data_IF_943325348425
#
_entry.id   IF_943325348425
#
_cell.length_a   1.000
_cell.length_b   1.000
_cell.length_c   1.000
_cell.angle_alpha   90.00
_cell.angle_beta   90.00
_cell.angle_gamma   90.00
#
_symmetry.space_group_name_H-M   'P 1'
#
loop_
_entity.id
_entity.type
_entity.pdbx_description
1 polymer ?
#
# COMPACT_ATOMS: atom_id res chain seq x y z
N UNK A 1 64.17 -14.54 -14.53
CA UNK A 1 63.84 -15.22 -15.74
C UNK A 1 63.74 -16.82 -15.12
N UNK A 2 62.41 -17.80 -14.41
CA UNK A 2 62.49 -18.87 -14.49
C UNK A 2 60.74 -19.03 -14.51
N UNK A 3 60.41 -20.24 -15.09
CA UNK A 3 58.90 -20.62 -15.95
C UNK A 3 58.27 -21.33 -15.18
N UNK A 4 56.96 -21.05 -15.19
CA UNK A 4 55.97 -22.04 -14.65
C UNK A 4 56.17 -23.66 -15.62
N UNK A 5 55.69 -24.70 -14.63
CA UNK A 5 54.17 -25.29 -14.97
C UNK A 5 53.85 -26.02 -13.96
N UNK A 6 53.00 -26.89 -13.70
CA UNK A 6 52.53 -27.70 -12.94
C UNK A 6 52.51 -29.35 -12.78
N UNK A 7 52.08 -30.45 -11.92
CA UNK A 7 51.25 -31.53 -11.72
C UNK A 7 51.15 -32.30 -11.32
N UNK A 8 49.50 -32.95 -10.19
CA UNK A 8 49.84 -33.87 -9.46
C UNK A 8 50.35 -35.41 -9.28
N UNK A 9 50.64 -35.85 -8.31
CA UNK A 9 49.57 -37.20 -7.75
C UNK A 9 50.38 -37.65 -6.60
N UNK A 10 49.53 -38.41 -6.00
CA UNK A 10 49.30 -39.32 -4.64
C UNK A 10 50.37 -40.01 -3.93
N UNK A 11 50.29 -39.76 -2.88
CA UNK A 11 50.46 -41.48 -2.31
C UNK A 11 49.96 -40.63 -0.70
N UNK A 12 48.94 -41.81 0.87
CA UNK A 12 49.10 -43.32 0.29
C UNK A 12 47.69 -43.20 1.95
N UNK A 13 47.66 -45.03 1.67
CA UNK A 13 46.83 -45.27 2.91
C UNK A 13 47.20 -46.07 3.72
N UNK A 14 45.73 -46.07 4.68
CA UNK A 14 45.76 -46.66 6.11
C UNK A 14 44.87 -47.14 5.84
N UNK A 15 44.29 -48.82 6.10
CA UNK A 15 43.50 -49.84 6.50
C UNK A 15 43.57 -50.13 7.75
N UNK A 16 42.57 -50.18 8.98
CA UNK A 16 42.30 -51.29 9.73
C UNK A 16 40.84 -51.39 9.49
N UNK A 17 40.02 -52.75 8.53
CA UNK A 17 38.64 -53.05 8.94
C UNK A 17 38.62 -54.36 9.83
N UNK A 18 38.00 -54.29 10.43
CA UNK A 18 36.52 -55.83 11.33
C UNK A 18 35.64 -56.15 11.00
N UNK A 19 35.38 -56.75 10.19
CA UNK A 19 33.54 -57.60 10.08
C UNK A 19 33.23 -57.87 11.18
N UNK A 20 31.81 -58.80 11.41
CA UNK A 20 31.11 -58.76 10.39
C UNK A 20 29.74 -59.54 10.85
N UNK A 21 28.33 -59.02 10.92
CA UNK A 21 27.18 -60.23 10.59
C UNK A 21 26.17 -59.55 10.11
N UNK A 22 25.38 -60.00 9.21
CA UNK A 22 23.91 -59.96 8.61
C UNK A 22 23.59 -60.89 9.31
N UNK A 23 22.05 -60.33 9.10
CA UNK A 23 20.83 -61.85 9.09
C UNK A 23 19.68 -60.77 8.63
N UNK A 24 19.19 -61.37 7.06
CA UNK A 24 17.78 -61.12 7.09
C UNK A 24 16.64 -61.74 7.90
N UNK A 25 15.71 -61.21 7.75
CA UNK A 25 13.73 -61.30 7.89
C UNK A 25 13.39 -60.60 7.79
N UNK A 26 12.52 -60.92 6.66
CA UNK A 26 10.89 -60.36 5.99
C UNK A 26 10.17 -60.30 7.21
N UNK A 27 9.35 -59.72 7.26
CA UNK A 27 7.96 -59.96 7.80
C UNK A 27 6.80 -58.81 8.23
N UNK A 28 5.59 -58.31 7.53
CA UNK A 28 4.69 -57.49 7.80
C UNK A 28 4.48 -57.35 9.48
N UNK A 29 3.72 -56.31 10.03
CA UNK A 29 2.35 -55.77 10.80
C UNK A 29 2.60 -54.50 10.60
N UNK A 30 1.22 -54.21 10.06
CA UNK A 30 0.02 -54.11 10.87
C UNK A 30 -0.10 -52.39 11.50
N UNK A 31 -1.21 -51.50 10.66
CA UNK A 31 -1.54 -50.60 11.13
C UNK A 31 -2.67 -50.97 12.73
N UNK A 32 -1.79 -49.67 13.41
CA UNK A 32 -2.91 -49.51 14.86
C UNK A 32 -2.63 -47.65 14.93
N UNK A 33 -3.83 -47.67 14.83
CA UNK A 33 -4.19 -46.21 14.54
C UNK A 33 -4.13 -45.67 16.67
N UNK A 34 -3.16 -44.34 16.24
CA UNK A 34 -3.40 -43.22 17.18
C UNK A 34 -4.27 -42.55 17.12
N UNK A 35 -4.87 -41.83 18.07
CA UNK A 35 -6.03 -40.69 17.47
C UNK A 35 -5.40 -39.39 17.60
N UNK A 36 -5.56 -38.66 16.83
CA UNK A 36 -6.17 -37.06 16.67
C UNK A 36 -6.14 -36.56 17.70
N UNK A 37 -5.06 -36.04 17.74
CA UNK A 37 -4.78 -34.62 18.96
C UNK A 37 -4.98 -33.64 17.79
N UNK A 38 -6.20 -32.69 17.97
CA UNK A 38 -6.40 -31.62 17.21
C UNK A 38 -5.75 -30.66 18.26
N UNK A 39 -4.21 -30.16 17.21
CA UNK A 39 -3.06 -29.29 17.52
C UNK A 39 -4.35 -27.89 16.68
N UNK A 40 -3.96 -26.72 17.19
CA UNK A 40 -4.71 -25.48 17.11
C UNK A 40 -3.61 -25.15 15.77
N UNK A 41 -4.24 -24.42 14.68
CA UNK A 41 -3.74 -24.41 13.23
C UNK A 41 -2.72 -23.29 13.47
N UNK A 42 -1.66 -23.60 12.82
CA UNK A 42 -0.71 -22.77 13.45
C UNK A 42 -0.77 -21.02 12.78
N UNK A 43 -0.37 -20.35 13.53
CA UNK A 43 -0.69 -18.68 12.87
C UNK A 43 -0.14 -18.20 11.99
N UNK A 44 0.88 -18.90 12.40
CA UNK A 44 2.23 -17.54 11.38
C UNK A 44 2.59 -18.01 9.68
N UNK A 45 1.50 -18.68 9.27
CA UNK A 45 1.76 -19.11 7.48
C UNK A 45 2.42 -18.08 7.07
N UNK A 46 3.29 -18.20 6.96
CA UNK A 46 4.42 -16.74 6.28
C UNK A 46 3.93 -16.47 4.10
N UNK A 47 3.42 -15.69 3.93
CA UNK A 47 2.62 -15.75 2.85
C UNK A 47 3.72 -15.68 1.47
N UNK A 48 5.26 -15.55 1.50
CA UNK A 48 6.13 -15.92 1.15
C UNK A 48 5.96 -17.22 0.41
N UNK A 49 6.55 -16.99 -1.29
CA UNK A 49 6.53 -17.70 -2.03
C UNK A 49 8.23 -17.57 -3.08
N UNK A 50 8.98 -18.06 -3.10
CA UNK A 50 10.49 -18.42 -4.25
C UNK A 50 10.07 -17.51 -5.40
N UNK A 51 10.27 -16.35 -5.73
CA UNK A 51 9.95 -16.09 -6.95
C UNK A 51 11.50 -16.00 -8.10
N UNK A 52 11.47 -15.99 -9.51
CA UNK A 52 12.21 -15.79 -10.54
C UNK A 52 12.16 -14.19 -10.98
N UNK A 53 13.65 -13.76 -11.12
CA UNK A 53 13.81 -12.50 -11.10
C UNK A 53 14.18 -12.76 -12.93
N UNK A 54 13.70 -11.70 -13.58
CA UNK A 54 14.16 -12.08 -15.09
C UNK A 54 14.31 -10.82 -15.14
N UNK A 55 15.35 -9.85 -15.85
CA UNK A 55 16.12 -8.97 -16.02
C UNK A 55 16.48 -8.51 -17.64
N UNK A 56 16.36 -9.83 -18.51
CA UNK A 56 15.88 -9.25 -19.91
C UNK A 56 15.57 -7.75 -20.85
N UNK A 57 14.83 -7.24 -19.85
CA UNK A 57 14.04 -6.02 -19.95
C UNK A 57 14.21 -4.73 -19.06
N UNK A 58 15.46 -4.74 -18.55
CA UNK A 58 16.36 -3.92 -17.88
C UNK A 58 16.27 -2.61 -18.87
N UNK A 59 15.91 -1.53 -18.78
CA UNK A 59 15.78 -0.32 -19.82
C UNK A 59 16.93 0.80 -19.62
N UNK A 60 17.96 -0.02 -18.36
CA UNK A 60 18.99 1.46 -17.71
C UNK A 60 19.64 2.42 -18.69
N UNK A 61 20.08 1.15 -20.07
CA UNK A 61 21.12 1.83 -20.83
C UNK A 61 20.55 2.34 -22.07
N UNK A 62 19.12 2.10 -22.04
CA UNK A 62 18.50 3.15 -23.36
C UNK A 62 17.67 4.32 -22.55
N UNK A 63 17.69 4.93 -21.43
CA UNK A 63 17.42 5.77 -20.42
C UNK A 63 18.58 6.22 -19.67
N UNK A 64 19.48 6.85 -19.57
CA UNK A 64 20.74 7.47 -19.08
C UNK A 64 20.77 8.60 -18.22
N UNK A 65 19.68 9.73 -18.44
CA UNK A 65 19.12 10.31 -17.45
C UNK A 65 18.57 10.11 -16.18
N UNK A 66 18.07 8.47 -16.53
CA UNK A 66 17.95 8.05 -15.14
C UNK A 66 18.80 8.37 -14.02
N UNK A 67 19.07 9.07 -13.34
CA UNK A 67 19.91 9.58 -11.80
C UNK A 67 20.11 8.29 -11.35
N UNK A 68 20.58 8.43 -10.61
CA UNK A 68 20.94 8.02 -9.02
C UNK A 68 19.55 8.22 -8.09
N UNK A 69 19.12 7.37 -7.62
CA UNK A 69 18.03 7.62 -6.14
C UNK A 69 18.59 8.43 -5.45
N UNK A 70 17.80 9.20 -5.05
CA UNK A 70 18.33 9.99 -3.48
C UNK A 70 18.18 9.18 -2.54
N UNK A 71 17.31 8.41 -2.32
CA UNK A 71 17.02 7.35 -2.57
C UNK A 71 16.76 6.41 -1.70
N UNK A 72 16.73 4.86 -1.33
CA UNK A 72 15.69 3.92 -0.61
C UNK A 72 15.19 4.22 0.86
N UNK A 73 14.14 5.17 0.63
CA UNK A 73 12.75 5.16 1.43
C UNK A 73 11.54 5.20 1.52
N UNK A 74 11.02 4.25 0.26
CA UNK A 74 9.45 4.12 0.37
C UNK A 74 9.12 3.20 -0.92
N UNK A 75 8.43 2.24 -0.78
CA UNK A 75 7.24 1.28 -1.63
C UNK A 75 6.26 1.98 -2.52
N UNK A 76 5.65 2.25 -3.66
CA UNK A 76 5.16 2.55 -4.23
C UNK A 76 4.46 1.65 -4.98
N UNK A 77 3.25 0.86 -4.51
CA UNK A 77 2.49 0.18 -5.63
C UNK A 77 1.27 0.71 -6.48
N UNK A 78 1.60 0.38 -7.62
CA UNK A 78 -0.01 0.34 -8.53
C UNK A 78 -0.25 -1.18 -8.98
N UNK A 79 -1.15 -0.13 -10.05
CA UNK A 79 -2.01 -1.57 -11.21
C UNK A 79 -1.63 -1.34 -12.30
N UNK A 80 -1.37 -1.79 -13.25
CA UNK A 80 -0.94 -1.22 -14.93
C UNK A 80 -2.27 -0.74 -15.81
N UNK A 81 -3.44 -1.47 -14.78
CA UNK A 81 -4.78 -1.67 -16.14
C UNK A 81 -4.23 -1.89 -17.82
N UNK A 82 -4.15 -2.96 -17.53
CA UNK A 82 -3.51 -3.17 -18.72
C UNK A 82 -3.01 -4.99 -18.89
N UNK A 83 -2.49 -5.59 -19.44
CA UNK A 83 -2.74 -6.78 -19.59
C UNK A 83 -0.96 -6.89 -19.89
N UNK A 84 -0.69 -7.72 -19.28
CA UNK A 84 1.08 -7.65 -19.27
C UNK A 84 1.98 -7.82 -20.56
N UNK A 85 1.17 -7.74 -21.68
CA UNK A 85 1.58 -7.74 -22.66
C UNK A 85 2.26 -6.37 -23.03
N UNK A 86 1.27 -5.58 -22.82
CA UNK A 86 0.88 -3.86 -23.06
C UNK A 86 1.12 -3.35 -21.52
N UNK A 87 1.32 -4.00 -20.52
CA UNK A 87 1.92 -3.19 -19.25
C UNK A 87 3.61 -3.42 -19.80
N UNK A 88 4.31 -4.49 -19.54
CA UNK A 88 5.61 -4.82 -20.62
C UNK A 88 5.96 -3.81 -21.35
N UNK A 89 5.45 -3.76 -22.55
CA UNK A 89 6.00 -2.38 -23.01
C UNK A 89 5.52 -1.43 -22.70
N UNK A 90 4.75 -0.49 -22.39
CA UNK A 90 4.42 0.68 -21.87
C UNK A 90 5.67 1.26 -20.82
N UNK A 91 5.99 0.06 -20.03
CA UNK A 91 7.11 0.41 -19.00
C UNK A 91 8.59 0.34 -19.68
N UNK A 92 8.68 -0.40 -20.59
CA UNK A 92 10.08 -0.21 -21.76
C UNK A 92 10.19 0.92 -22.17
N UNK A 93 8.97 1.39 -22.97
CA UNK A 93 9.09 2.37 -24.14
C UNK A 93 8.30 3.68 -23.85
N UNK A 94 7.70 3.36 -23.11
CA UNK A 94 6.45 4.52 -23.16
C UNK A 94 6.27 5.77 -22.57
N UNK A 95 8.13 5.98 -21.70
CA UNK A 95 8.31 7.03 -21.10
C UNK A 95 7.86 7.36 -19.81
N UNK A 96 6.71 6.58 -19.17
CA UNK A 96 6.99 5.81 -17.91
C UNK A 96 7.64 4.57 -17.63
N UNK A 97 8.08 4.38 -16.38
CA UNK A 97 8.41 2.77 -15.81
C UNK A 97 8.12 2.79 -14.27
N UNK A 98 8.41 1.49 -13.90
CA UNK A 98 8.87 0.65 -12.56
C UNK A 98 9.99 0.11 -12.13
N UNK A 99 10.33 -0.14 -11.20
CA UNK A 99 11.40 -0.57 -11.27
C UNK A 99 11.14 -2.59 -11.36
N UNK A 100 9.64 -2.77 -10.84
CA UNK A 100 9.73 -4.22 -10.50
C UNK A 100 8.36 -3.56 -11.88
N UNK A 101 7.62 -5.18 -12.08
CA UNK A 101 6.86 -5.70 -13.13
C UNK A 101 6.09 -6.96 -12.22
N UNK A 102 5.20 -7.29 -11.62
CA UNK A 102 4.44 -8.66 -11.49
C UNK A 102 3.09 -8.85 -12.12
N UNK A 103 3.44 -10.34 -13.21
CA UNK A 103 2.13 -10.49 -13.66
C UNK A 103 1.47 -11.51 -12.60
N UNK A 104 0.23 -11.60 -13.48
CA UNK A 104 -0.88 -12.37 -12.76
C UNK A 104 -0.68 -13.56 -12.88
N UNK A 105 -0.30 -14.13 -13.37
CA UNK A 105 0.33 -16.14 -13.64
C UNK A 105 1.94 -16.02 -13.29
N UNK A 106 2.38 -17.15 -13.48
CA UNK A 106 3.93 -17.49 -13.26
C UNK A 106 4.29 -17.16 -11.63
N UNK A 107 5.66 -17.56 -11.72
CA UNK A 107 6.56 -17.24 -10.52
C UNK A 107 7.66 -15.88 -10.82
N UNK A 108 7.45 -15.21 -12.30
CA UNK A 108 8.88 -14.69 -12.85
C UNK A 108 8.10 -13.72 -12.50
N UNK A 109 8.75 -12.64 -12.15
CA UNK A 109 8.68 -11.09 -11.64
C UNK A 109 9.88 -10.43 -12.72
N UNK A 110 9.32 -9.11 -13.38
CA UNK A 110 10.40 -8.57 -14.60
C UNK A 110 11.03 -7.51 -13.82
N UNK A 111 12.58 -7.15 -13.73
CA UNK A 111 12.90 -6.05 -13.30
C UNK A 111 13.21 -5.11 -14.61
N UNK A 112 12.68 -4.28 -14.22
CA UNK A 112 12.41 -2.95 -15.58
C UNK A 112 13.84 -1.84 -15.59
N UNK A 113 13.63 -1.20 -14.28
CA UNK A 113 15.00 -0.64 -14.01
C UNK A 113 15.46 -0.94 -12.76
N UNK A 114 17.03 -1.10 -12.55
CA UNK A 114 17.61 -1.41 -11.58
C UNK A 114 17.24 -0.20 -10.07
N UNK A 115 17.13 -0.55 -9.11
CA UNK A 115 16.45 -0.05 -8.00
C UNK A 115 17.50 1.80 -7.38
N UNK A 116 19.04 1.33 -7.70
CA UNK A 116 19.82 2.42 -7.43
C UNK A 116 19.58 3.23 -8.35
N UNK A 117 18.87 3.51 -9.28
CA UNK A 117 18.13 4.45 -10.67
C UNK A 117 16.31 4.54 -10.76
N UNK A 118 16.38 5.99 -10.88
CA UNK A 118 14.86 6.49 -11.15
C UNK A 118 14.05 5.91 -11.97
N UNK A 119 13.13 5.23 -11.37
CA UNK A 119 12.02 5.11 -12.64
C UNK A 119 10.89 6.00 -12.53
N UNK A 120 10.02 6.12 -13.34
CA UNK A 120 8.97 6.78 -13.45
C UNK A 120 7.65 6.36 -13.64
N UNK A 121 7.46 6.40 -12.21
CA UNK A 121 6.01 5.90 -11.79
C UNK A 121 5.37 6.69 -11.01
N UNK A 122 5.83 7.53 -10.01
CA UNK A 122 4.43 8.39 -9.53
C UNK A 122 4.21 9.63 -9.94
N UNK A 123 5.12 10.22 -10.87
CA UNK A 123 4.87 11.95 -11.20
C UNK A 123 4.48 12.60 -10.60
N UNK A 124 3.61 13.52 -10.25
CA UNK A 124 3.44 14.46 -9.43
C UNK A 124 2.76 13.74 -8.09
N UNK A 125 3.38 13.90 -6.98
CA UNK A 125 3.21 13.11 -5.93
C UNK A 125 3.94 13.79 -4.59
N UNK A 126 3.45 13.71 -3.50
CA UNK A 126 3.78 13.83 -1.86
C UNK A 126 3.21 13.03 -1.21
N UNK A 127 4.58 12.77 -0.58
CA UNK A 127 3.97 11.96 0.88
C UNK A 127 4.98 12.61 2.27
N UNK A 128 4.17 12.37 3.30
CA UNK A 128 4.87 12.62 4.79
C UNK A 128 5.61 14.22 4.25
N UNK A 129 5.18 15.26 3.87
CA UNK A 129 5.68 16.26 2.65
C UNK A 129 7.20 16.52 1.86
N UNK A 130 7.38 15.03 1.66
CA UNK A 130 8.50 14.54 0.96
C UNK A 130 7.79 15.01 -0.60
N UNK A 131 8.37 16.05 -1.53
CA UNK A 131 7.74 15.66 -2.77
C UNK A 131 8.53 14.79 -4.03
N UNK A 132 8.00 14.50 -4.94
CA UNK A 132 8.66 13.70 -6.05
C UNK A 132 9.13 12.01 -5.26
N UNK A 133 7.64 11.29 -5.19
CA UNK A 133 8.37 10.17 -4.49
C UNK A 133 9.67 9.27 -5.89
N UNK A 134 8.96 9.36 -6.96
CA UNK A 134 10.64 8.68 -7.75
C UNK A 134 11.55 9.16 -7.49
N UNK A 135 12.21 9.73 -6.33
CA UNK A 135 13.74 10.07 -6.31
C UNK A 135 13.76 9.34 -4.81
N UNK A 136 12.80 8.91 -4.27
CA UNK A 136 13.28 7.73 -2.98
C UNK A 136 12.48 6.52 -3.23
N UNK A 137 11.76 6.21 -4.00
CA UNK A 137 10.74 5.17 -3.81
C UNK A 137 11.00 4.05 -4.41
N UNK A 138 11.07 2.72 -4.74
CA UNK A 138 10.44 1.66 -5.60
C UNK A 138 8.87 1.40 -5.95
N UNK A 139 8.92 1.79 -7.21
CA UNK A 139 7.37 1.88 -7.91
C UNK A 139 7.57 0.47 -8.23
N UNK A 140 6.57 -0.22 -7.88
CA UNK A 140 6.09 -1.94 -8.62
C UNK A 140 4.59 -1.65 -8.96
N UNK A 141 4.65 -2.15 -10.23
CA UNK A 141 3.68 -2.27 -10.88
C UNK A 141 2.88 -3.70 -10.75
N UNK A 142 1.89 -4.00 -10.27
CA UNK A 142 1.05 -5.33 -10.32
C UNK A 142 0.08 -5.30 -11.54
N UNK A 143 0.50 -6.47 -12.86
CA UNK A 143 -0.87 -6.34 -13.43
C UNK A 143 -2.10 -7.30 -13.09
N UNK A 144 -2.77 -6.04 -12.72
CA UNK A 144 -4.81 -5.81 -13.08
C UNK A 144 -5.01 -4.92 -13.60
N UNK A 145 -6.49 -4.83 -14.45
CA UNK A 145 -7.34 -4.25 -14.86
C UNK A 145 -7.18 -3.06 -13.65
N UNK A 146 -7.62 -3.46 -12.50
CA UNK A 146 -7.67 -2.45 -11.41
C UNK A 146 -9.13 -2.65 -11.37
N UNK A 147 -10.39 -2.29 -11.92
CA UNK A 147 -11.60 -2.57 -11.99
C UNK A 147 -12.24 -2.56 -13.50
N UNK A 148 -13.76 -3.18 -13.49
CA UNK A 148 -14.56 -3.10 -14.77
C UNK A 148 -15.63 -1.96 -14.51
N UNK A 149 -16.82 -1.82 -14.79
CA UNK A 149 -17.72 -1.26 -14.76
C UNK A 149 -18.85 -2.25 -15.04
N UNK A 150 -19.56 -2.63 -13.85
CA UNK A 150 -20.87 -3.81 -13.81
C UNK A 150 -21.52 -3.12 -15.03
N UNK A 151 -22.29 -4.30 -15.41
CA UNK A 151 -23.06 -4.35 -16.59
C UNK A 151 -21.95 -4.23 -18.22
N UNK A 152 -21.35 -4.17 -18.17
CA UNK A 152 -20.37 -4.14 -19.29
C UNK A 152 -20.25 -2.77 -19.66
N UNK A 153 -21.17 -1.44 -18.81
CA UNK A 153 -20.85 0.13 -19.20
C UNK A 153 -19.62 0.30 -19.47
N UNK A 154 -19.91 1.51 -20.15
CA UNK A 154 -18.33 2.21 -21.24
C UNK A 154 -17.90 3.13 -20.04
N UNK A 155 -18.58 3.56 -19.37
CA UNK A 155 -18.43 3.99 -18.05
C UNK A 155 -18.63 3.85 -16.97
N UNK A 156 -18.35 4.23 -15.37
CA UNK A 156 -18.72 3.73 -14.50
C UNK A 156 -18.95 4.73 -13.28
N UNK A 157 -19.86 5.22 -12.96
CA UNK A 157 -20.32 5.88 -11.46
C UNK A 157 -19.57 5.32 -10.03
N UNK A 158 -18.45 5.76 -9.41
CA UNK A 158 -18.71 4.33 -8.23
C UNK A 158 -19.20 3.55 -7.90
N UNK A 159 -20.72 3.76 -7.90
CA UNK A 159 -21.36 2.78 -7.29
C UNK A 159 -21.26 1.29 -8.63
N UNK A 160 -21.06 1.99 -9.56
CA UNK A 160 -21.10 0.76 -10.98
C UNK A 160 -19.47 0.29 -11.27
N UNK A 161 -18.15 0.72 -10.35
CA UNK A 161 -17.12 0.01 -10.39
C UNK A 161 -17.49 -1.59 -9.51
N UNK A 162 -16.48 -2.47 -10.42
CA UNK A 162 -16.36 -3.88 -9.91
C UNK A 162 -14.94 -4.41 -10.00
N UNK A 163 -14.42 -4.01 -8.61
CA UNK A 163 -13.24 -4.12 -8.42
C UNK A 163 -12.79 -5.20 -9.06
N UNK A 164 -10.86 -5.89 -9.59
CA UNK A 164 -10.68 -7.07 -9.92
C UNK A 164 -9.83 -7.55 -8.70
N UNK A 165 -9.93 -9.06 -8.22
CA UNK A 165 -9.27 -9.77 -7.41
C UNK A 165 -7.74 -9.95 -7.71
N UNK A 166 -6.42 -9.57 -7.47
CA UNK A 166 -5.28 -10.16 -7.52
C UNK A 166 -5.50 -11.77 -7.13
N UNK A 167 -4.75 -12.55 -8.30
CA UNK A 167 -4.78 -13.91 -8.07
C UNK A 167 -3.91 -14.13 -6.82
N UNK A 168 -4.50 -15.23 -5.88
CA UNK A 168 -3.41 -15.72 -4.28
C UNK A 168 -1.62 -15.79 -5.01
N UNK A 169 -1.57 -16.70 -6.13
CA UNK A 169 0.04 -16.37 -6.43
C UNK A 169 0.48 -14.96 -6.70
N UNK A 170 -0.09 -14.09 -7.51
CA UNK A 170 0.41 -13.28 -7.79
C UNK A 170 0.32 -12.14 -6.25
N UNK A 171 -0.79 -12.25 -4.89
CA UNK A 171 -0.58 -11.78 -3.61
C UNK A 171 0.63 -12.38 -2.83
N UNK A 172 0.90 -13.55 -2.97
CA UNK A 172 2.53 -14.06 -2.53
C UNK A 172 3.27 -13.81 -3.14
N UNK A 173 3.48 -13.42 -4.27
CA UNK A 173 5.00 -13.21 -5.03
C UNK A 173 5.12 -11.30 -4.62
N UNK A 174 4.11 -10.33 -4.61
CA UNK A 174 3.60 -9.11 -3.93
C UNK A 174 4.53 -9.15 -2.86
N UNK A 175 3.80 -9.95 -1.57
CA UNK A 175 4.26 -10.10 -0.52
C UNK A 175 5.28 -10.37 -0.02
N UNK A 176 6.34 -11.31 -1.41
CA UNK A 176 7.97 -11.70 -1.09
C UNK A 176 8.38 -10.28 -1.48
N UNK A 177 8.53 -9.94 -2.92
CA UNK A 177 8.99 -8.95 -2.81
C UNK A 177 9.50 -7.64 -2.18
N UNK A 178 8.16 -7.29 -2.14
CA UNK A 178 7.87 -6.19 -0.60
C UNK A 178 8.44 -6.57 0.37
N UNK A 179 8.77 -7.57 1.17
CA UNK A 179 9.53 -8.24 1.99
C UNK A 179 11.15 -8.22 1.68
N UNK A 180 11.35 -8.21 0.72
CA UNK A 180 12.62 -8.41 0.41
C UNK A 180 13.14 -7.29 0.31
N UNK A 181 12.64 -5.98 -0.34
CA UNK A 181 12.79 -4.65 -0.55
C UNK A 181 12.71 -3.91 0.57
N UNK A 182 11.55 -4.18 1.96
CA UNK A 182 11.55 -3.01 2.95
C UNK A 182 12.03 -3.87 3.56
N UNK A 183 13.08 -4.85 4.06
CA UNK A 183 14.33 -5.00 4.54
C UNK A 183 16.06 -5.12 4.34
N UNK A 184 16.03 -4.78 2.65
CA UNK A 184 17.06 -4.12 2.40
C UNK A 184 17.52 -3.04 2.66
N UNK A 185 16.63 -2.27 2.50
CA UNK A 185 16.70 -0.97 2.42
C UNK A 185 15.98 -0.19 4.04
N UNK A 186 15.61 -0.90 4.84
CA UNK A 186 15.30 -0.77 6.26
C UNK A 186 14.05 0.34 6.06
N UNK A 187 13.11 0.25 5.29
CA UNK A 187 11.99 1.24 5.20
C UNK A 187 11.18 1.43 6.30
N UNK A 188 10.14 2.50 6.23
CA UNK A 188 9.19 1.96 7.30
C UNK A 188 8.04 2.14 6.90
N UNK A 189 7.38 0.99 7.85
CA UNK A 189 6.18 0.64 7.56
C UNK A 189 5.56 1.53 7.00
N UNK A 190 5.19 3.11 7.51
CA UNK A 190 4.05 4.25 7.05
C UNK A 190 4.63 4.77 5.81
N UNK A 191 5.82 4.30 5.18
CA UNK A 191 6.90 4.42 3.63
C UNK A 191 6.30 3.41 2.42
N UNK A 192 5.12 2.35 3.09
CA UNK A 192 4.97 1.67 2.12
C UNK A 192 3.32 1.43 1.90
N UNK A 193 2.99 2.07 0.78
CA UNK A 193 1.62 3.27 0.28
C UNK A 193 1.76 2.59 -1.16
N UNK A 194 0.26 2.94 -1.51
CA UNK A 194 -0.25 3.02 -3.04
C UNK A 194 0.09 4.15 -3.87
N UNK A 195 -0.32 4.69 -4.92
CA UNK A 195 -0.47 5.50 -5.53
C UNK A 195 -1.40 6.30 -4.81
N UNK A 196 -2.54 5.81 -4.74
CA UNK A 196 -3.15 6.49 -4.47
C UNK A 196 -3.67 7.96 -3.34
N UNK A 197 -2.49 7.34 -2.07
CA UNK A 197 -2.23 7.97 -1.44
C UNK A 197 -0.96 8.67 -1.43
N UNK A 198 0.26 9.12 -2.64
CA UNK A 198 1.20 10.09 -2.70
C UNK A 198 0.68 11.02 -4.30
N UNK A 199 -1.01 10.50 -4.99
CA UNK A 199 -1.24 11.11 -5.94
C UNK A 199 -3.02 11.21 -5.52
N UNK A 200 -2.96 11.95 -4.40
CA UNK A 200 -4.44 12.36 -4.24
C UNK A 200 -5.05 13.48 -5.48
N UNK A 201 -6.29 12.93 -5.04
CA UNK A 201 -7.07 13.53 -6.99
C UNK A 201 -6.86 13.11 -8.28
N UNK A 202 -5.74 12.41 -8.09
CA UNK A 202 -5.29 12.30 -9.68
C UNK A 202 -5.21 10.22 -9.76
N UNK A 203 -5.48 9.75 -9.02
CA UNK A 203 -4.86 8.39 -8.59
C UNK A 203 -6.01 7.30 -7.63
N UNK A 204 -5.85 6.15 -7.80
CA UNK A 204 -7.00 5.17 -7.48
C UNK A 204 -6.08 3.89 -7.04
N UNK A 205 -5.02 3.34 -7.42
CA UNK A 205 -4.52 2.43 -7.66
C UNK A 205 -3.63 2.20 -6.09
N UNK A 206 -3.20 1.12 -5.83
CA UNK A 206 -3.52 -0.17 -6.05
C UNK A 206 -5.55 -0.34 -5.90
N UNK A 207 -5.86 0.28 -5.10
CA UNK A 207 -7.36 0.29 -5.31
C UNK A 207 -7.60 -1.02 -3.41
N UNK A 208 -8.42 -0.74 -3.46
CA UNK A 208 -9.13 -1.32 -2.15
C UNK A 208 -9.35 -3.33 -1.87
N UNK A 209 -8.73 -3.91 -3.13
CA UNK A 209 -8.45 -5.45 -3.27
C UNK A 209 -7.22 -6.13 -3.76
N UNK A 210 -6.28 -4.77 -2.84
CA UNK A 210 -4.63 -4.97 -3.41
C UNK A 210 -4.79 -5.37 -1.54
N UNK A 211 -3.84 -6.57 -1.32
CA UNK A 211 -3.30 -7.03 -0.40
C UNK A 211 -2.72 -6.32 0.80
N UNK A 212 -3.23 -5.21 1.14
CA UNK A 212 -2.66 -4.97 2.27
C UNK A 212 -2.87 -5.73 3.68
N UNK A 213 -3.20 -5.81 3.97
CA UNK A 213 -3.65 -6.75 5.26
C UNK A 213 -2.53 -8.45 5.27
N UNK A 214 -2.65 -8.47 4.18
CA UNK A 214 -1.44 -9.68 4.08
C UNK A 214 -0.13 -9.67 3.86
N UNK A 215 0.23 -8.45 3.58
CA UNK A 215 1.48 -7.90 3.59
C UNK A 215 1.66 -7.21 4.83
N UNK A 216 1.05 -6.69 5.91
CA UNK A 216 1.35 -6.29 7.16
C UNK A 216 1.33 -7.85 7.98
N UNK A 217 0.49 -8.50 7.79
CA UNK A 217 0.30 -9.96 8.55
C UNK A 217 1.71 -10.47 7.87
N UNK A 218 2.69 -10.51 7.19
CA UNK A 218 4.16 -10.19 6.79
C UNK A 218 5.09 -9.24 7.26
N UNK A 219 4.64 -8.48 8.42
CA UNK A 219 5.68 -7.28 8.65
C UNK A 219 5.62 -6.34 7.84
N UNK A 220 5.07 -6.16 6.67
CA UNK A 220 5.06 -4.90 5.90
C UNK A 220 4.09 -4.08 5.83
N UNK A 221 4.71 -3.02 5.36
CA UNK A 221 3.73 -1.58 5.74
C UNK A 221 3.19 -1.36 6.80
N UNK A 222 3.02 -0.38 6.91
CA UNK A 222 1.66 0.30 8.61
C UNK A 222 0.65 -0.80 8.65
N UNK A 223 -0.08 -0.89 9.49
CA UNK A 223 -1.57 -1.71 9.55
C UNK A 223 -1.94 -1.38 11.10
N UNK A 224 -3.14 -0.82 11.27
CA UNK A 224 -4.10 -0.95 12.43
C UNK A 224 -5.11 -2.24 12.84
N UNK A 225 -5.16 -2.96 13.59
CA UNK A 225 -6.13 -4.03 13.85
C UNK A 225 -7.27 -3.22 14.19
N UNK A 226 -8.21 -4.46 14.32
CA UNK A 226 -9.99 -4.01 14.28
C UNK A 226 -10.14 -3.74 16.30
N UNK A 227 -8.78 -4.22 16.88
CA UNK A 227 -8.89 -3.88 18.50
C UNK A 227 -7.89 -2.77 18.47
N UNK A 228 -7.11 -2.61 18.07
CA UNK A 228 -6.26 -0.81 18.21
C UNK A 228 -7.80 0.06 17.63
N UNK A 229 -7.95 -0.24 16.84
CA UNK A 229 -8.82 0.69 16.23
C UNK A 229 -10.38 0.87 17.00
N UNK A 230 -10.71 -0.51 17.60
CA UNK A 230 -11.81 0.10 18.58
C UNK A 230 -11.67 0.39 20.22
N UNK A 231 -10.46 0.44 20.36
CA UNK A 231 -9.42 1.13 21.38
C UNK A 231 -9.77 2.27 21.31
N UNK A 232 -8.83 3.41 20.05
CA UNK A 232 -9.08 4.42 19.76
C UNK A 232 -10.76 5.02 19.58
N UNK A 233 -11.32 4.41 18.83
CA UNK A 233 -12.96 4.84 18.82
C UNK A 233 -13.55 4.77 20.39
N UNK A 234 -12.78 3.93 21.37
CA UNK A 234 -13.62 4.26 22.45
C UNK A 234 -13.08 5.59 22.63
N UNK A 235 -11.64 5.39 23.08
CA UNK A 235 -11.19 6.93 23.56
C UNK A 235 -11.88 8.02 22.76
N UNK A 236 -11.40 8.45 21.51
CA UNK A 236 -12.49 9.53 21.09
C UNK A 236 -13.94 9.70 21.56
N UNK A 237 -14.74 8.59 21.53
CA UNK A 237 -15.98 8.87 22.32
C UNK A 237 -16.07 9.11 23.47
N UNK A 238 -15.29 8.75 24.51
CA UNK A 238 -14.97 9.31 25.74
C UNK A 238 -14.30 10.71 25.93
N UNK A 239 -13.94 11.10 25.12
CA UNK A 239 -12.90 12.78 25.22
C UNK A 239 -13.65 13.71 24.45
N UNK A 240 -14.14 13.48 23.10
CA UNK A 240 -14.38 13.92 22.25
C UNK A 240 -15.89 13.86 21.53
N UNK A 241 -16.39 12.92 21.52
CA UNK A 241 -18.31 12.46 21.44
C UNK A 241 -18.08 11.73 19.98
N UNK A 242 -19.01 11.61 19.54
CA UNK A 242 -19.53 10.70 17.94
C UNK A 242 -19.30 11.59 16.91
N UNK A 243 -19.06 13.03 17.47
CA UNK A 243 -19.73 14.21 15.96
C UNK A 243 -18.17 14.34 15.61
N UNK A 244 -17.55 13.82 14.81
CA UNK A 244 -16.37 14.60 14.68
C UNK A 244 -16.60 15.25 13.46
N UNK A 245 -15.87 16.80 13.61
CA UNK A 245 -15.51 17.53 12.79
C UNK A 245 -14.39 17.26 11.48
N UNK A 246 -14.94 17.96 10.28
CA UNK A 246 -14.38 17.82 8.98
C UNK A 246 -12.50 18.22 9.09
N UNK A 247 -12.63 19.40 10.01
CA UNK A 247 -11.03 19.98 10.36
C UNK A 247 -10.21 18.92 11.14
N UNK A 248 -11.12 18.37 11.86
CA UNK A 248 -10.14 16.98 13.00
C UNK A 248 -9.55 16.30 12.15
N UNK A 249 -10.34 15.73 11.01
CA UNK A 249 -10.04 14.47 10.01
C UNK A 249 -9.16 15.33 8.99
N UNK A 250 -9.56 16.26 8.58
CA UNK A 250 -8.04 16.90 7.72
C UNK A 250 -7.15 16.75 8.88
N UNK A 251 -6.62 17.32 9.79
CA UNK A 251 -5.44 17.39 10.53
C UNK A 251 -4.45 16.52 10.56
N UNK A 252 -5.70 15.73 11.05
CA UNK A 252 -5.03 14.32 10.90
C UNK A 252 -4.24 13.25 9.53
N UNK A 253 -4.80 13.13 8.72
CA UNK A 253 -5.09 13.00 7.09
C UNK A 253 -3.55 13.74 6.69
N UNK A 254 -3.22 15.34 7.23
CA UNK A 254 -2.51 16.30 6.88
C UNK A 254 -1.21 15.59 7.30
N UNK A 255 -1.21 15.70 8.52
CA UNK A 255 -0.68 14.93 9.98
C UNK A 255 0.16 13.51 9.60
N UNK A 256 -0.69 12.37 9.30
CA UNK A 256 -0.71 11.25 8.37
C UNK A 256 0.86 10.98 7.51
N UNK A 257 -0.04 12.31 6.15
CA UNK A 257 1.48 12.16 5.32
C UNK A 257 0.31 12.81 4.30
N UNK A 258 -0.88 12.90 4.11
CA UNK A 258 -1.72 13.21 2.74
C UNK A 258 -1.64 14.64 2.11
N UNK A 259 -1.39 14.94 0.98
CA UNK A 259 -1.57 16.38 0.38
C UNK A 259 -3.09 16.80 0.31
N UNK A 260 -3.25 17.01 1.04
CA UNK A 260 -4.68 17.36 1.65
C UNK A 260 -4.90 19.44 0.91
N UNK A 261 -3.81 19.64 1.10
CA UNK A 261 -3.54 21.50 0.89
C UNK A 261 -4.55 22.04 0.32
N UNK A 262 -5.15 22.79 0.10
CA UNK A 262 -5.35 24.50 -0.59
C UNK A 262 -4.24 25.33 -1.42
N UNK A 263 -4.58 24.93 -2.36
CA UNK A 263 -2.74 25.41 -3.94
C UNK A 263 -2.16 26.40 -3.25
N UNK A 264 -1.06 26.81 -3.37
CA UNK A 264 -0.64 28.04 -2.89
C UNK A 264 -0.49 27.71 -0.98
N UNK A 265 -0.98 27.14 -0.48
CA UNK A 265 -0.64 27.47 1.27
C UNK A 265 0.55 26.60 1.38
N UNK A 266 1.72 27.14 2.07
CA UNK A 266 2.62 26.11 2.39
C UNK A 266 2.49 25.28 3.81
N UNK A 267 3.32 24.98 3.80
CA UNK A 267 3.74 24.10 5.26
C UNK A 267 3.91 25.53 6.34
N UNK A 268 4.80 26.01 6.21
CA UNK A 268 4.48 27.28 7.12
C UNK A 268 3.52 28.05 6.95
N UNK A 269 2.45 27.84 6.47
CA UNK A 269 1.37 28.70 6.57
C UNK A 269 0.38 28.04 7.41
N UNK A 270 0.28 26.36 6.87
CA UNK A 270 -0.55 25.55 8.12
C UNK A 270 0.08 25.84 9.27
N UNK A 271 1.29 25.67 9.55
CA UNK A 271 1.87 25.65 11.08
C UNK A 271 1.87 26.98 11.60
N UNK A 272 1.98 28.26 10.70
CA UNK A 272 1.22 29.36 11.29
C UNK A 272 -0.34 29.44 11.52
N UNK A 273 -1.14 28.90 11.01
CA UNK A 273 -2.81 28.56 11.28
C UNK A 273 -3.04 28.01 12.60
N UNK A 274 -2.69 26.58 12.33
CA UNK A 274 -2.68 25.74 13.76
C UNK A 274 -2.27 26.40 15.11
N UNK A 275 -0.76 27.02 15.15
CA UNK A 275 -0.51 27.63 16.29
C UNK A 275 -1.41 28.73 16.55
N UNK A 276 -2.73 29.75 15.87
CA UNK A 276 -3.22 30.48 16.43
C UNK A 276 -4.77 29.59 16.71
N UNK A 277 -4.68 28.30 17.06
CA UNK A 277 -5.87 27.52 17.48
C UNK A 277 -5.13 26.18 18.33
N UNK A 278 -4.21 26.67 18.91
CA UNK A 278 -2.83 26.01 20.17
C UNK A 278 -2.78 24.90 19.60
N UNK A 279 -2.92 24.48 17.94
CA UNK A 279 -2.11 22.87 17.51
C UNK A 279 -0.85 23.05 17.22
N UNK A 280 0.08 21.77 17.62
CA UNK A 280 1.08 22.12 17.11
C UNK A 280 1.14 20.88 16.53
N UNK A 281 1.54 20.41 14.90
CA UNK A 281 2.15 19.25 14.27
C UNK A 281 3.64 18.75 14.92
N UNK A 282 4.42 19.10 15.64
CA UNK A 282 5.50 19.09 16.14
C UNK A 282 5.85 18.70 18.10
N UNK A 283 4.71 19.10 18.53
CA UNK A 283 4.83 19.76 19.78
C UNK A 283 3.45 19.20 20.36
N UNK A 284 2.40 19.18 20.22
CA UNK A 284 1.29 18.98 20.46
C UNK A 284 1.38 16.64 20.89
N UNK A 285 1.01 16.15 21.96
CA UNK A 285 0.92 14.76 21.82
C UNK A 285 -0.08 14.21 20.85
N UNK A 286 0.31 12.50 20.57
CA UNK A 286 -0.97 12.18 19.88
C UNK A 286 -2.26 11.70 20.37
N UNK A 287 -2.04 11.67 21.45
CA UNK A 287 -2.97 11.60 22.85
C UNK A 287 -3.51 12.38 23.75
N UNK A 288 -3.50 13.98 23.11
CA UNK A 288 -3.93 14.70 23.40
C UNK A 288 -5.26 15.12 23.05
N UNK A 289 -6.47 14.16 24.08
CA UNK A 289 -7.66 14.27 23.56
C UNK A 289 -8.09 15.62 23.80
N UNK A 290 -7.60 16.08 24.85
CA UNK A 290 -8.20 17.77 25.20
C UNK A 290 -7.99 18.80 24.10
N UNK A 291 -6.52 18.51 23.79
CA UNK A 291 -6.39 20.00 21.90
C UNK A 291 -7.32 19.14 21.27
N UNK A 292 -7.37 17.88 20.65
CA UNK A 292 -7.84 17.40 19.87
C UNK A 292 -9.27 17.58 19.79
N UNK A 293 -10.16 17.47 20.87
CA UNK A 293 -11.52 18.29 21.51
C UNK A 293 -11.60 19.69 20.77
N UNK A 294 -10.95 20.24 21.61
CA UNK A 294 -10.69 21.74 21.04
C UNK A 294 -10.94 21.76 19.69
N UNK A 295 -9.86 21.51 18.56
CA UNK A 295 -9.85 21.67 17.29
C UNK A 295 -11.24 20.71 16.66
N UNK A 296 -11.62 20.14 17.64
CA UNK A 296 -12.98 19.39 17.27
C UNK A 296 -14.23 20.82 17.02
N UNK A 297 -14.39 21.29 18.20
CA UNK A 297 -15.24 22.64 18.76
C UNK A 297 -14.83 23.54 17.52
N UNK A 298 -13.54 23.60 17.39
CA UNK A 298 -13.34 25.06 16.46
C UNK A 298 -14.13 24.79 14.75
N UNK A 299 -13.64 23.17 14.46
CA UNK A 299 -14.23 22.98 13.49
C UNK A 299 -15.34 23.21 12.94
N UNK A 300 -16.74 22.90 14.11
CA UNK A 300 -17.60 23.38 13.81
C UNK A 300 -17.98 24.74 13.50
N UNK A 301 -17.42 25.73 14.34
CA UNK A 301 -17.26 26.81 14.84
C UNK A 301 -17.02 27.71 13.46
N UNK A 302 -15.73 26.93 12.65
CA UNK A 302 -15.47 27.72 11.21
C UNK A 302 -15.13 26.21 10.32
N UNK A 303 -16.34 25.78 9.35
CA UNK A 303 -16.00 24.62 8.61
C UNK A 303 -14.90 25.38 7.60
N UNK A 304 -15.38 26.26 7.38
CA UNK A 304 -14.31 26.88 5.98
C UNK A 304 -13.14 27.39 6.93
N UNK A 305 -12.06 26.47 6.99
CA UNK A 305 -10.77 26.51 7.86
C UNK A 305 -9.70 27.12 6.98
N UNK A 306 -9.60 27.49 5.64
CA UNK A 306 -8.71 27.91 4.54
C UNK A 306 -7.36 27.47 4.82
N UNK A 307 -6.96 26.28 5.19
CA UNK A 307 -6.17 25.69 5.19
C UNK A 307 -5.93 24.03 4.13
N UNK A 308 -7.19 23.43 4.44
CA UNK A 308 -7.24 22.24 3.72
C UNK A 308 -8.20 22.27 2.59
N UNK A 309 -8.36 21.44 1.70
CA UNK A 309 -9.10 21.40 0.50
C UNK A 309 -10.08 20.10 0.57
N UNK A 310 -11.56 20.52 0.49
CA UNK A 310 -12.55 19.51 1.23
C UNK A 310 -12.26 18.53 0.09
N UNK A 311 -12.07 18.50 -1.62
CA UNK A 311 -12.19 17.90 -2.53
C UNK A 311 -10.60 17.02 -2.53
N UNK A 312 -9.64 17.32 -2.02
CA UNK A 312 -8.33 16.73 -2.11
C UNK A 312 -8.56 15.64 -0.60
N UNK A 313 -9.50 16.50 0.36
CA UNK A 313 -9.82 15.68 1.47
C UNK A 313 -10.64 14.47 1.43
N UNK A 314 -11.64 14.68 0.11
CA UNK A 314 -12.29 13.36 -0.40
C UNK A 314 -11.81 12.47 -0.57
N UNK A 315 -10.70 12.40 -1.68
CA UNK A 315 -9.33 11.68 -1.84
C UNK A 315 -8.53 11.33 -0.74
N UNK A 316 -8.29 11.56 -0.24
CA UNK A 316 -7.53 11.32 0.33
C UNK A 316 -8.23 10.16 1.57
N UNK A 317 -9.45 10.55 2.42
CA UNK A 317 -10.33 9.85 2.72
C UNK A 317 -10.50 8.28 1.65
N UNK A 318 -10.58 8.33 0.89
CA UNK A 318 -11.29 7.45 -0.21
C UNK A 318 -9.66 6.61 -0.31
N UNK A 319 -8.57 6.99 -0.62
CA UNK A 319 -7.30 6.33 -0.45
C UNK A 319 -6.56 5.65 0.71
N UNK A 320 -7.19 6.50 1.63
CA UNK A 320 -6.55 6.10 3.26
C UNK A 320 -7.71 5.05 3.33
N UNK A 321 -9.08 5.09 3.16
CA UNK A 321 -10.18 3.49 3.16
C UNK A 321 -9.96 2.40 2.75
N UNK A 322 -8.97 2.87 1.18
CA UNK A 322 -8.75 1.84 0.56
C UNK A 322 -7.50 0.53 0.94
N UNK A 323 -6.64 1.76 1.48
CA UNK A 323 -5.32 1.27 2.17
C UNK A 323 -5.89 0.47 3.26
N UNK A 324 -6.70 1.27 4.68
CA UNK A 324 -6.47 0.89 5.51
C UNK A 324 -7.80 0.14 5.92
N UNK A 325 -8.81 0.72 6.19
CA UNK A 325 -10.28 0.26 5.86
C UNK A 325 -11.14 -0.57 4.50
N UNK A 326 -10.34 -1.62 3.72
CA UNK A 326 -10.86 -1.79 2.76
C UNK A 326 -12.40 -2.63 2.79
N UNK A 327 -12.09 -3.24 3.55
CA UNK A 327 -14.22 -3.60 4.10
C UNK A 327 -15.25 -2.34 3.92
N UNK A 328 -14.46 -1.02 4.89
CA UNK A 328 -15.76 0.16 4.70
C UNK A 328 -15.45 0.54 3.36
N UNK A 329 -14.74 0.68 2.59
CA UNK A 329 -15.12 1.17 1.56
C UNK A 329 -15.83 0.37 0.38
N UNK A 330 -15.48 -1.18 0.22
CA UNK A 330 -16.57 -2.03 -0.45
C UNK A 330 -17.82 -2.35 0.32
N UNK A 331 -17.98 -1.74 1.48
CA UNK A 331 -19.48 -1.84 1.98
C UNK A 331 -20.39 -0.52 1.54
N UNK A 332 -19.72 0.06 1.43
CA UNK A 332 -19.86 2.05 0.75
C UNK A 332 -20.24 1.60 -0.83
N UNK A 333 -19.75 0.83 -1.34
CA UNK A 333 -19.89 0.42 -2.93
C UNK A 333 -21.42 -0.25 -2.88
N UNK A 334 -21.84 -1.13 -1.58
CA UNK A 334 -22.98 -1.70 -1.86
C UNK A 334 -24.62 -0.85 -1.17
N UNK A 335 -24.31 -0.09 -0.57
CA UNK A 335 -25.29 0.50 0.30
C UNK A 335 -26.01 1.26 -0.38
N UNK A 336 -25.34 1.93 -1.40
CA UNK A 336 -25.16 3.18 -2.55
C UNK A 336 -26.03 2.62 -3.98
N UNK A 337 -25.79 1.48 -4.34
CA UNK A 337 -26.85 0.96 -5.53
C UNK A 337 -27.84 0.78 -5.29
N UNK A 338 -28.39 0.17 -3.60
CA UNK A 338 -29.97 -0.52 -3.76
C UNK A 338 -30.46 1.09 -3.77
N UNK A 339 -30.34 2.33 -3.44
CA UNK A 339 -31.13 3.15 -3.21
C UNK A 339 -31.23 3.77 -5.03
N UNK A 340 -30.41 3.43 -5.89
CA UNK A 340 -30.78 3.86 -7.19
C UNK A 340 -31.50 2.50 -8.54
N UNK A 341 -30.95 1.56 -7.79
CA UNK A 341 -32.55 0.90 -8.52
C UNK A 341 -34.06 1.01 -8.39
N UNK A 342 -34.42 1.65 -8.07
CA UNK A 342 -35.58 2.53 -8.04
C UNK A 342 -36.37 4.47 -9.17
N UNK A 343 -34.77 4.46 -8.94
CA UNK A 343 -34.34 5.80 -10.24
C UNK A 343 -34.02 5.28 -11.44
N UNK A 344 -34.53 4.67 -12.10
CA UNK A 344 -34.99 4.98 -13.83
C UNK A 344 -33.73 4.66 -14.77
N UNK A 345 -34.07 5.41 -16.10
CA UNK A 345 -33.97 3.84 -17.45
C UNK A 345 -33.04 5.10 -18.30
N UNK A 346 -32.79 4.74 -19.66
CA UNK A 346 -31.87 4.82 -20.83
C UNK A 346 -30.64 5.86 -21.38
N UNK A 347 -30.27 5.42 -21.99
CA UNK A 347 -29.44 6.12 -23.50
C UNK A 347 -27.76 6.05 -22.50
N UNK A 348 -26.97 5.50 -22.92
CA UNK A 348 -25.29 4.90 -23.40
C UNK A 348 -24.62 5.72 -24.65
N UNK A 349 -23.81 6.64 -24.74
CA UNK A 349 -23.35 6.62 -26.11
C UNK A 349 -21.54 6.53 -25.57
N UNK A 350 -20.56 6.52 -27.00
CA UNK A 350 -19.51 5.88 -26.09
C UNK A 350 -18.23 6.24 -25.46
N UNK A 351 -17.64 5.64 -24.79
CA UNK A 351 -16.20 6.22 -24.33
C UNK A 351 -15.32 4.98 -24.42
N UNK A 352 -13.89 5.24 -24.88
CA UNK A 352 -12.49 4.75 -24.38
C UNK A 352 -12.09 5.17 -22.68
N UNK A 353 -11.59 4.54 -22.09
CA UNK A 353 -11.18 4.94 -21.00
C UNK A 353 -10.08 5.61 -20.44
N UNK A 354 -9.59 6.60 -20.94
CA UNK A 354 -8.65 7.86 -20.14
C UNK A 354 -9.12 8.53 -19.19
N UNK A 355 -8.40 8.65 -18.69
CA UNK A 355 -7.91 9.28 -16.82
C UNK A 355 -8.86 10.84 -16.87
N UNK A 356 -9.68 11.34 -15.72
CA UNK A 356 -10.14 12.22 -15.41
C UNK A 356 -11.43 12.61 -16.14
N UNK A 357 -12.81 12.42 -14.96
CA UNK A 357 -13.84 13.25 -14.78
C UNK A 357 -14.81 12.94 -13.54
N UNK A 358 -15.28 11.38 -14.51
CA UNK A 358 -16.19 10.87 -14.04
C UNK A 358 -16.69 9.95 -12.48
N UNK A 359 -15.82 10.03 -11.69
CA UNK A 359 -15.81 9.32 -10.28
C UNK A 359 -15.64 10.80 -9.63
N UNK A 360 -15.52 11.99 -10.14
CA UNK A 360 -15.74 13.20 -9.31
C UNK A 360 -17.76 13.39 -8.51
N UNK A 361 -18.14 13.05 -8.66
CA UNK A 361 -19.65 13.51 -8.81
C UNK A 361 -20.59 12.64 -8.28
N UNK A 362 -20.92 12.50 -6.85
CA UNK A 362 -21.66 12.01 -6.26
C UNK A 362 -20.93 10.44 -5.54
N UNK A 363 -21.03 10.65 -4.32
CA UNK A 363 -22.18 11.45 -3.10
C UNK A 363 -21.39 12.43 -2.04
N UNK A 364 -22.04 12.86 -1.19
CA UNK A 364 -21.73 13.76 0.01
C UNK A 364 -21.49 12.94 0.96
N UNK A 365 -20.03 12.23 1.05
CA UNK A 365 -19.77 11.28 1.80
C UNK A 365 -18.93 11.22 3.02
N UNK A 366 -19.21 11.81 3.77
CA UNK A 366 -19.05 11.59 5.70
C UNK A 366 -19.93 11.21 6.17
N UNK A 367 -20.55 10.03 6.58
CA UNK A 367 -21.67 10.31 7.59
C UNK A 367 -20.68 10.39 8.90
N UNK A 368 -20.98 10.95 10.45
CA UNK A 368 -19.90 10.85 11.08
C UNK A 368 -19.52 9.90 12.06
N UNK A 369 -19.96 8.61 11.78
CA UNK A 369 -19.32 7.42 11.86
C UNK A 369 -17.72 7.05 10.84
N UNK A 370 -18.03 7.76 9.89
CA UNK A 370 -17.01 7.69 8.72
C UNK A 370 -15.45 8.27 8.89
N UNK A 371 -15.98 9.25 9.43
CA UNK A 371 -15.13 10.38 10.87
C UNK A 371 -14.19 10.19 11.79
N UNK A 372 -15.34 9.62 12.30
CA UNK A 372 -14.93 8.66 13.65
C UNK A 372 -13.76 7.71 13.32
N UNK A 373 -14.09 6.15 12.56
CA UNK A 373 -13.74 5.59 11.72
C UNK A 373 -12.21 5.81 11.53
N UNK A 374 -12.04 6.46 10.63
CA UNK A 374 -11.12 7.53 9.91
C UNK A 374 -9.85 7.89 10.87
N UNK A 375 -10.67 8.97 11.90
CA UNK A 375 -10.27 9.38 12.88
C UNK A 375 -9.47 8.16 13.91
N UNK A 376 -10.08 7.33 14.17
CA UNK A 376 -9.42 6.58 15.29
C UNK A 376 -8.86 5.57 14.51
N UNK A 377 -8.33 5.44 13.23
CA UNK A 377 -7.86 4.65 12.66
C UNK A 377 -5.94 5.14 12.50
N UNK A 378 -6.16 6.36 12.02
CA UNK A 378 -5.25 7.33 11.64
C UNK A 378 -4.88 7.22 13.18
N UNK A 379 -5.07 7.37 14.34
CA UNK A 379 -4.89 7.43 15.54
C UNK A 379 -4.18 5.98 15.67
N UNK A 380 -4.64 5.39 15.73
CA UNK A 380 -4.11 3.69 15.67
C UNK A 380 -2.85 3.39 15.44
N UNK A 381 -2.69 3.78 14.45
CA UNK A 381 -1.40 3.64 13.58
C UNK A 381 -0.20 4.77 13.96
N UNK A 382 -0.65 6.40 14.57
CA UNK A 382 0.04 7.11 14.49
C UNK A 382 0.59 6.79 16.14
N UNK A 383 0.07 6.27 17.60
CA UNK A 383 0.53 5.50 18.41
C UNK A 383 1.30 4.43 18.18
N UNK A 384 0.77 3.34 17.27
CA UNK A 384 1.64 2.22 17.23
C UNK A 384 3.32 2.72 16.58
N UNK A 385 3.48 3.58 15.33
CA UNK A 385 4.62 3.91 15.42
C UNK A 385 4.95 5.22 14.87
N UNK A 386 4.85 6.15 16.18
CA UNK A 386 4.99 6.61 17.06
C UNK A 386 6.24 7.76 16.58
N UNK A 387 6.97 7.35 16.85
CA UNK A 387 8.73 8.00 16.40
C UNK A 387 8.84 8.38 14.67
N UNK A 388 8.25 7.37 14.24
CA UNK A 388 8.10 7.84 12.89
C UNK A 388 7.33 8.52 11.68
N UNK A 389 5.77 8.91 12.53
CA UNK A 389 4.59 9.48 11.60
C UNK A 389 5.17 11.20 11.36
N UNK A 390 5.64 11.78 12.11
CA UNK A 390 6.32 13.22 12.06
C UNK A 390 7.29 13.32 11.09
N UNK A 391 7.86 12.17 11.02
CA UNK A 391 9.30 12.40 10.10
C UNK A 391 8.80 11.80 8.44
N UNK A 392 9.72 12.33 7.53
CA UNK A 392 9.20 12.08 6.46
C UNK A 392 9.66 10.81 5.93
N UNK A 393 9.61 10.35 4.78
CA UNK A 393 9.93 9.02 4.46
C UNK A 393 11.90 9.78 4.10
N UNK A 394 12.58 9.60 5.34
CA UNK A 394 13.92 9.96 4.86
C UNK A 394 14.90 8.83 5.30
N UNK A 395 16.29 8.91 5.41
CA UNK A 395 16.84 7.91 5.69
C UNK A 395 17.32 8.20 7.47
#
# INVERSE_FOLDING_TARGET
MRTLLAINLLLSIVFIACKSTESTSDKTKNIKKEKSAKGNPDINAVHTIPYIINEDYITDEDYPHRIENEGISSIVFHYTAQSFKKSLRSLTTGGNSSHWLIPASGDTIYRIVNENRRAQHAGSSLWKNRKNMNVISVGIEIVNLGFKCKNNRKSCSKQTIEWLEFPEKQQKLIVSLAKDIQQRYNIDPLCVIGHADIAVDRKVDPGPLFPWKMLAENGIGAWATDEEIKKEIKNIQDNIGNNISRLLVQLKLYEYGYDIRKDNVSNKSIENKLKKINYSLKHTALDDYTTLNQINEYGFKKPNNNIFDDKKTNFAIEAFIMHYLPSLYLEHEKESVDEIIDNRSKHDTEHTPDSKSDMAAGNQGETDADNLKVLATIQALMEKYPAKVRMGCNY
#
